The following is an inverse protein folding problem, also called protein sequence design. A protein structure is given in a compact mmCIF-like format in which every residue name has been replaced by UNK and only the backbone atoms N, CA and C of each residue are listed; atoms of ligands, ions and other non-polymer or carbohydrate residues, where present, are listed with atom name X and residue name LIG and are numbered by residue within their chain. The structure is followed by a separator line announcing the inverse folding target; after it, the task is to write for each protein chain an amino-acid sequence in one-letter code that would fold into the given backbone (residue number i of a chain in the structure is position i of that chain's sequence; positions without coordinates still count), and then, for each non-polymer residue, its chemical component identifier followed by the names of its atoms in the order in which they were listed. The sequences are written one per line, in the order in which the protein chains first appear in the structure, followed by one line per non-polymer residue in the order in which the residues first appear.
data_IF_302628212723
#
_entry.id   IF_302628212723
#
_cell.length_a   1.000
_cell.length_b   1.000
_cell.length_c   1.000
_cell.angle_alpha   90.00
_cell.angle_beta   90.00
_cell.angle_gamma   90.00
#
_symmetry.space_group_name_H-M   'P 1'
#
loop_
_entity.id
_entity.type
_entity.pdbx_description
1 polymer ?
#
# COMPACT_ATOMS: atom_id res chain seq x y z
N UNK A 1 28.88 -26.43 -12.38
CA UNK A 1 29.53 -26.69 -11.14
C UNK A 1 30.12 -28.01 -10.74
N UNK A 2 29.10 -28.87 -10.43
CA UNK A 2 29.43 -30.63 -10.95
C UNK A 2 30.68 -30.56 -11.61
N UNK A 3 30.93 -30.74 -13.13
CA UNK A 3 31.57 -30.84 -13.81
C UNK A 3 32.51 -30.41 -14.25
N UNK A 4 33.26 -29.40 -13.64
CA UNK A 4 34.41 -28.61 -13.15
C UNK A 4 34.78 -29.15 -12.18
N UNK A 5 34.04 -29.53 -10.90
CA UNK A 5 34.96 -30.06 -9.74
C UNK A 5 35.35 -31.52 -9.90
N UNK A 6 34.97 -32.19 -10.87
CA UNK A 6 35.37 -33.67 -11.14
C UNK A 6 36.42 -33.38 -12.11
N UNK A 7 36.84 -31.92 -13.02
CA UNK A 7 38.16 -31.89 -13.70
C UNK A 7 38.87 -31.44 -12.66
N UNK A 8 38.52 -30.57 -12.15
CA UNK A 8 39.86 -30.29 -11.07
C UNK A 8 40.53 -31.28 -9.72
N UNK A 9 39.50 -32.42 -9.89
CA UNK A 9 39.45 -33.57 -8.99
C UNK A 9 40.88 -34.57 -9.37
N UNK A 10 40.69 -34.48 -11.18
CA UNK A 10 41.64 -35.35 -11.81
C UNK A 10 42.66 -34.68 -12.01
N UNK A 11 42.88 -33.39 -12.23
CA UNK A 11 44.44 -32.30 -12.32
C UNK A 11 45.02 -32.63 -11.09
N UNK A 12 44.32 -32.58 -9.46
CA UNK A 12 45.11 -32.82 -8.39
C UNK A 12 45.43 -33.69 -8.19
N UNK A 13 45.87 -34.99 -9.35
CA UNK A 13 46.63 -36.36 -9.12
C UNK A 13 48.23 -35.90 -9.15
N UNK A 14 48.24 -34.66 -10.05
CA UNK A 14 49.88 -33.76 -9.79
C UNK A 14 50.03 -32.50 -9.01
N UNK A 15 50.99 -32.76 -8.16
CA UNK A 15 51.63 -31.90 -7.39
C UNK A 15 51.55 -30.61 -7.42
N UNK A 16 51.99 -30.17 -9.11
CA UNK A 16 52.74 -29.31 -9.54
C UNK A 16 51.37 -28.51 -10.34
N UNK A 17 49.93 -28.53 -10.08
CA UNK A 17 48.73 -27.94 -10.31
C UNK A 17 47.85 -27.57 -9.26
N UNK A 18 48.48 -27.88 -8.14
CA UNK A 18 47.54 -27.94 -6.90
C UNK A 18 47.40 -26.65 -5.92
N UNK A 19 48.28 -26.12 -6.39
CA UNK A 19 48.22 -24.43 -5.77
C UNK A 19 47.02 -23.50 -7.56
N UNK A 20 47.06 -24.04 -8.80
CA UNK A 20 45.93 -23.58 -9.47
C UNK A 20 44.74 -23.44 -9.09
N UNK A 21 44.80 -25.18 -8.74
CA UNK A 21 43.07 -25.99 -8.48
C UNK A 21 42.55 -25.35 -7.17
N UNK A 22 43.33 -25.17 -6.23
CA UNK A 22 42.67 -24.35 -5.16
C UNK A 22 42.41 -22.92 -5.61
N UNK A 23 43.46 -22.30 -6.10
CA UNK A 23 42.81 -20.48 -6.34
C UNK A 23 41.84 -20.95 -7.47
N UNK A 24 41.24 -21.64 -8.24
CA UNK A 24 40.26 -21.86 -9.28
C UNK A 24 39.12 -22.05 -8.21
N UNK A 25 39.17 -22.91 -7.13
CA UNK A 25 38.25 -23.25 -6.42
C UNK A 25 37.59 -22.05 -5.17
N UNK A 26 38.86 -21.09 -5.04
CA UNK A 26 38.41 -20.21 -4.50
C UNK A 26 37.81 -19.25 -5.58
N UNK A 27 37.98 -18.74 -6.65
CA UNK A 27 37.27 -18.29 -7.38
C UNK A 27 35.60 -18.72 -7.44
N UNK A 28 35.44 -19.76 -7.86
CA UNK A 28 34.43 -20.42 -7.49
C UNK A 28 33.59 -20.40 -6.75
N UNK A 29 33.91 -20.47 -4.99
CA UNK A 29 32.83 -20.02 -3.77
C UNK A 29 33.23 -18.75 -4.08
N UNK A 30 33.91 -17.75 -4.30
CA UNK A 30 33.00 -16.20 -4.77
C UNK A 30 32.53 -15.95 -5.65
N UNK A 31 32.79 -16.41 -6.73
CA UNK A 31 31.56 -16.21 -7.94
C UNK A 31 30.10 -16.94 -7.33
N UNK A 32 29.94 -17.89 -6.74
CA UNK A 32 28.34 -18.43 -6.02
C UNK A 32 28.12 -17.70 -4.88
N UNK A 33 28.83 -17.25 -3.93
CA UNK A 33 28.80 -16.02 -2.58
C UNK A 33 28.37 -14.70 -3.64
N UNK A 34 28.96 -14.12 -4.15
CA UNK A 34 28.00 -13.24 -4.68
C UNK A 34 26.87 -13.48 -5.72
N UNK A 35 27.15 -14.52 -6.36
CA UNK A 35 25.93 -14.96 -7.26
C UNK A 35 24.17 -14.96 -6.50
N UNK A 36 24.37 -15.53 -4.95
CA UNK A 36 23.87 -15.73 -4.16
C UNK A 36 23.33 -14.36 -3.55
N UNK A 37 24.02 -13.52 -3.40
CA UNK A 37 24.12 -11.98 -2.37
C UNK A 37 23.54 -11.25 -3.62
N UNK A 38 23.62 -11.44 -5.05
CA UNK A 38 23.28 -10.59 -5.90
C UNK A 38 21.61 -10.97 -6.08
N UNK A 39 21.32 -11.93 -6.15
CA UNK A 39 19.95 -12.84 -6.32
C UNK A 39 19.44 -12.24 -5.11
N UNK A 40 19.65 -12.30 -3.87
CA UNK A 40 18.96 -11.64 -2.48
C UNK A 40 19.00 -10.65 -2.79
N UNK A 41 19.65 -9.36 -3.23
CA UNK A 41 19.25 -8.00 -3.43
C UNK A 41 18.48 -7.84 -4.35
N UNK A 42 18.48 -8.93 -5.66
CA UNK A 42 17.42 -8.24 -6.74
C UNK A 42 16.32 -8.74 -6.39
N UNK A 43 16.13 -10.06 -5.53
CA UNK A 43 14.37 -10.14 -5.30
C UNK A 43 13.87 -8.59 -3.83
N UNK A 44 15.21 -8.46 -3.11
CA UNK A 44 14.66 -7.40 -2.10
C UNK A 44 13.83 -6.64 -2.95
N UNK A 45 14.68 -5.77 -3.65
CA UNK A 45 14.83 -4.73 -4.93
C UNK A 45 13.25 -4.68 -5.64
N UNK A 46 12.46 -6.33 -6.22
CA UNK A 46 11.80 -6.32 -6.98
C UNK A 46 10.35 -6.73 -5.96
N UNK A 47 10.76 -6.90 -4.42
CA UNK A 47 9.58 -6.93 -4.09
C UNK A 47 9.54 -5.05 -3.27
N UNK A 48 10.33 -4.84 -3.08
CA UNK A 48 9.84 -3.05 -2.67
C UNK A 48 9.68 -2.61 -3.99
N UNK A 49 9.85 -2.61 -5.19
CA UNK A 49 9.03 -2.28 -6.30
C UNK A 49 7.85 -2.15 -6.71
N UNK A 50 7.20 -3.94 -6.53
CA UNK A 50 6.16 -3.74 -6.41
C UNK A 50 5.02 -3.47 -5.36
N UNK A 51 5.50 -3.75 -3.77
CA UNK A 51 4.90 -2.45 -2.77
C UNK A 51 4.48 -0.89 -3.15
N UNK A 52 5.99 -0.44 -4.21
CA UNK A 52 5.93 0.90 -4.24
C UNK A 52 4.82 1.15 -5.35
N UNK A 53 4.79 0.17 -6.56
CA UNK A 53 3.36 0.18 -7.43
C UNK A 53 1.97 0.00 -6.95
N UNK A 54 1.69 -0.55 -5.95
CA UNK A 54 0.94 -1.23 -4.97
C UNK A 54 0.54 0.49 -4.52
N UNK A 55 0.84 1.09 -3.98
CA UNK A 55 0.71 2.39 -3.05
C UNK A 55 0.85 3.34 -3.77
N UNK A 56 1.71 3.60 -5.12
CA UNK A 56 1.65 5.17 -5.96
C UNK A 56 0.14 4.76 -6.75
N UNK A 57 -0.03 3.62 -6.75
CA UNK A 57 -2.09 3.64 -7.59
C UNK A 57 -2.89 4.91 -7.29
N UNK A 58 -3.50 5.63 -7.87
CA UNK A 58 -3.52 6.62 -7.96
C UNK A 58 -5.11 6.22 -7.35
N UNK A 59 -5.77 7.11 -6.01
CA UNK A 59 -6.81 6.88 -5.62
C UNK A 59 -7.78 8.10 -5.56
N UNK A 60 -8.65 8.10 -5.94
CA UNK A 60 -9.97 9.39 -5.38
C UNK A 60 -9.58 10.06 -4.67
N UNK A 61 -9.49 11.14 -3.79
CA UNK A 61 -9.89 12.06 -2.44
C UNK A 61 -11.47 11.71 -2.19
N UNK A 62 -12.23 11.72 -2.95
CA UNK A 62 -13.57 11.25 -1.95
C UNK A 62 -13.81 9.99 -2.64
N UNK A 63 -14.08 9.18 -1.01
CA UNK A 63 -14.19 7.80 -0.78
C UNK A 63 -15.21 7.18 -1.42
N UNK A 64 -16.31 7.98 -2.53
CA UNK A 64 -17.52 7.77 -2.63
C UNK A 64 -17.73 7.67 -4.13
N UNK A 65 -16.69 8.55 -4.71
CA UNK A 65 -16.85 8.49 -5.97
C UNK A 65 -15.35 7.79 -6.47
N UNK A 66 -15.45 6.90 -7.66
CA UNK A 66 -13.98 6.34 -8.54
C UNK A 66 -13.66 7.53 -8.99
N UNK A 67 -12.19 6.89 -9.35
CA UNK A 67 -10.90 7.90 -9.75
C UNK A 67 -12.04 8.54 -10.89
N UNK A 68 -12.22 7.59 -12.30
CA UNK A 68 -13.04 8.25 -12.95
C UNK A 68 -14.18 8.92 -13.19
N UNK A 69 -15.03 9.17 -11.84
CA UNK A 69 -15.94 10.21 -11.15
C UNK A 69 -16.12 10.93 -10.56
N UNK A 70 -14.41 11.05 -9.83
CA UNK A 70 -13.84 12.31 -9.33
C UNK A 70 -12.80 13.15 -9.96
N UNK A 71 -13.40 13.83 -11.79
CA UNK A 71 -12.85 14.58 -12.31
C UNK A 71 -12.23 16.19 -11.80
N UNK A 72 -12.61 16.81 -11.22
CA UNK A 72 -13.03 17.55 -10.08
C UNK A 72 -12.08 17.87 -9.16
N UNK A 73 -11.58 16.55 -8.74
CA UNK A 73 -10.76 16.55 -7.25
C UNK A 73 -11.48 16.60 -5.82
N UNK A 74 -13.12 16.54 -6.36
CA UNK A 74 -13.33 17.42 -4.55
C UNK A 74 -12.68 16.16 -3.38
N UNK A 75 -13.00 16.90 -2.00
CA UNK A 75 -13.18 16.40 -1.25
C UNK A 75 -14.56 15.23 -0.90
N UNK A 76 -13.98 14.03 -0.10
CA UNK A 76 -15.86 13.12 0.38
C UNK A 76 -16.88 14.15 0.76
N UNK A 77 -16.26 15.41 1.61
CA UNK A 77 -16.90 16.18 2.50
C UNK A 77 -17.32 16.86 1.83
N UNK A 78 -17.25 17.19 0.43
CA UNK A 78 -17.48 18.26 -0.62
C UNK A 78 -18.16 17.62 -1.81
N UNK A 79 -18.37 16.23 -1.88
CA UNK A 79 -19.19 15.41 -2.79
C UNK A 79 -19.99 15.55 -3.18
N UNK A 80 -20.62 16.47 -4.30
CA UNK A 80 -21.76 16.78 -4.92
C UNK A 80 -22.82 15.84 -5.65
N UNK A 81 -22.31 14.81 -5.59
CA UNK A 81 -23.08 13.30 -6.15
C UNK A 81 -23.87 13.11 -4.55
N UNK A 82 -23.27 13.05 -3.86
CA UNK A 82 -23.93 12.12 -2.56
C UNK A 82 -23.82 13.59 -1.62
N UNK A 83 -24.84 14.29 -1.19
CA UNK A 83 -24.84 15.68 -0.84
C UNK A 83 -25.39 15.57 1.03
N UNK A 84 -26.31 14.88 0.77
CA UNK A 84 -26.86 14.66 2.03
C UNK A 84 -26.35 13.19 2.73
N UNK A 85 -26.43 13.25 4.27
CA UNK A 85 -26.18 11.84 5.01
C UNK A 85 -26.37 11.08 4.76
N UNK A 86 -27.78 10.81 4.00
CA UNK A 86 -28.51 9.40 3.99
C UNK A 86 -27.88 9.11 2.52
N UNK A 87 -27.83 9.94 1.71
CA UNK A 87 -27.14 9.32 0.37
C UNK A 87 -25.81 8.88 0.55
N UNK A 88 -25.13 9.50 1.59
CA UNK A 88 -23.39 8.93 1.93
C UNK A 88 -23.68 7.69 2.32
N UNK A 89 -24.18 7.14 3.04
CA UNK A 89 -24.68 6.37 4.12
C UNK A 89 -24.96 5.15 3.07
N UNK A 90 -25.83 5.25 2.42
CA UNK A 90 -26.43 4.30 1.05
C UNK A 90 -24.87 4.11 -0.03
N UNK A 91 -24.42 5.31 0.40
CA UNK A 91 -23.30 5.10 -0.85
C UNK A 91 -21.91 4.07 0.21
N UNK A 92 -21.85 4.01 1.49
CA UNK A 92 -21.10 3.69 2.68
C UNK A 92 -20.86 2.39 2.06
N UNK A 93 -22.53 2.00 2.25
CA UNK A 93 -23.12 0.45 2.59
C UNK A 93 -23.01 0.16 1.28
N UNK A 94 -23.21 0.52 -0.49
CA UNK A 94 -22.65 -0.21 -1.58
C UNK A 94 -21.41 -0.53 -1.68
N UNK A 95 -20.56 0.62 -1.06
CA UNK A 95 -19.11 0.09 -1.28
C UNK A 95 -18.48 -0.56 0.05
N UNK A 96 -19.06 -1.15 0.67
CA UNK A 96 -19.24 -1.70 1.89
C UNK A 96 -17.42 -1.16 2.81
N UNK A 97 -18.40 -0.43 2.94
CA UNK A 97 -17.66 0.83 4.23
C UNK A 97 -18.21 0.54 5.19
N UNK A 98 -17.58 0.35 6.12
CA UNK A 98 -17.70 0.53 7.64
C UNK A 98 -18.62 2.02 8.07
N UNK A 99 -19.50 1.89 8.41
CA UNK A 99 -20.33 3.38 8.69
C UNK A 99 -19.90 4.43 9.69
N UNK A 100 -18.84 4.06 10.54
CA UNK A 100 -18.36 4.14 11.88
C UNK A 100 -17.42 5.04 11.34
N UNK A 101 -16.05 4.48 10.81
CA UNK A 101 -14.92 4.51 10.49
C UNK A 101 -14.39 4.74 8.98
N UNK A 102 -15.56 4.53 8.01
CA UNK A 102 -15.31 4.67 6.09
C UNK A 102 -14.00 3.91 6.03
N UNK A 103 -13.76 3.01 6.80
CA UNK A 103 -12.60 2.34 5.90
C UNK A 103 -13.55 0.54 5.30
N UNK A 104 -12.63 -0.11 4.82
CA UNK A 104 -13.02 -1.40 4.01
C UNK A 104 -14.41 -1.99 5.57
N UNK A 105 -15.60 -2.62 5.51
CA UNK A 105 -15.98 -3.54 6.71
C UNK A 105 -15.37 -4.21 7.03
N UNK A 106 -15.73 -4.45 8.60
CA UNK A 106 -14.71 -5.12 9.38
C UNK A 106 -16.33 -5.55 10.60
N UNK A 107 -16.15 -7.00 10.41
CA UNK A 107 -16.93 -8.24 11.03
C UNK A 107 -16.97 -7.95 12.74
N UNK A 108 -17.82 -7.48 13.20
CA UNK A 108 -18.21 -7.40 14.44
C UNK A 108 -16.91 -6.99 15.47
N UNK A 109 -16.17 -6.51 15.03
CA UNK A 109 -15.16 -5.87 15.58
C UNK A 109 -15.49 -4.05 16.08
N UNK A 110 -15.79 -3.57 16.97
CA UNK A 110 -15.71 -2.20 17.37
C UNK A 110 -14.81 -1.69 17.27
N UNK A 111 -14.59 -0.50 16.05
CA UNK A 111 -13.82 0.28 15.54
C UNK A 111 -13.35 1.82 16.43
N UNK A 112 -14.15 1.30 17.53
CA UNK A 112 -14.64 2.61 18.90
C UNK A 112 -14.77 3.86 18.45
N UNK A 113 -14.96 4.02 16.95
CA UNK A 113 -15.11 5.73 16.11
C UNK A 113 -16.43 5.89 16.74
N UNK A 114 -16.57 6.86 17.32
CA UNK A 114 -17.67 7.77 17.50
C UNK A 114 -17.76 8.98 17.14
N UNK A 115 -19.23 9.46 16.18
CA UNK A 115 -19.70 10.66 15.99
C UNK A 115 -18.77 12.01 16.94
N UNK A 116 -18.37 12.86 16.46
CA UNK A 116 -17.66 14.19 16.84
C UNK A 116 -18.86 15.36 17.22
N UNK A 117 -20.11 15.26 16.41
CA UNK A 117 -21.09 16.11 16.68
C UNK A 117 -22.25 15.72 17.64
N UNK A 118 -22.49 14.51 17.54
CA UNK A 118 -23.41 13.87 18.51
C UNK A 118 -23.50 12.70 19.38
N UNK A 119 -22.22 11.94 18.87
CA UNK A 119 -21.57 10.85 20.23
C UNK A 119 -22.34 9.55 19.53
N UNK A 120 -22.84 9.35 18.59
CA UNK A 120 -23.67 8.20 18.17
C UNK A 120 -22.74 7.21 17.56
N UNK A 121 -23.06 6.13 17.04
CA UNK A 121 -21.90 5.25 16.70
C UNK A 121 -22.01 5.55 14.78
N UNK A 122 -21.71 6.39 14.43
CA UNK A 122 -21.28 6.28 13.08
C UNK A 122 -20.44 8.10 12.96
N UNK A 123 -20.02 8.28 11.92
CA UNK A 123 -19.03 8.81 10.52
C UNK A 123 -19.70 9.96 10.80
N UNK A 124 -18.78 11.09 11.65
CA UNK A 124 -19.53 12.39 11.32
C UNK A 124 -20.00 13.06 9.47
N UNK A 125 -19.53 12.28 9.13
CA UNK A 125 -19.51 12.49 7.14
C UNK A 125 -21.19 12.11 7.46
N UNK A 126 -21.86 11.07 7.94
CA UNK A 126 -23.53 10.16 8.01
C UNK A 126 -23.99 10.91 9.28
N UNK A 127 -23.68 12.21 9.84
CA UNK A 127 -24.50 12.75 10.71
C UNK A 127 -25.44 13.88 10.45
N UNK A 128 -26.58 13.37 10.36
CA UNK A 128 -28.07 14.49 10.20
C UNK A 128 -27.44 15.65 10.92
N UNK A 129 -27.26 16.15 11.75
CA UNK A 129 -27.16 17.49 12.77
C UNK A 129 -26.10 18.08 12.05
N UNK A 130 -25.16 17.03 10.90
CA UNK A 130 -24.02 18.09 10.33
C UNK A 130 -24.49 19.03 9.23
N UNK A 131 -25.99 18.56 8.68
CA UNK A 131 -26.62 19.32 7.48
C UNK A 131 -27.57 21.05 8.37
N UNK A 132 -27.11 20.74 9.81
CA UNK A 132 -27.63 22.33 10.38
C UNK A 132 -26.50 23.21 10.89
N UNK A 133 -25.91 23.79 10.10
CA UNK A 133 -25.08 24.88 10.61
C UNK A 133 -25.85 25.95 11.28
N UNK A 134 -25.70 25.85 12.46
CA UNK A 134 -26.02 27.24 13.22
C UNK A 134 -25.58 28.23 12.23
N UNK A 135 -25.98 29.01 11.79
CA UNK A 135 -26.13 30.40 10.70
C UNK A 135 -24.84 30.90 10.75
N UNK A 136 -23.48 30.61 10.76
CA UNK A 136 -22.37 31.18 10.99
C UNK A 136 -23.20 32.68 9.92
N UNK A 137 -23.19 34.27 10.10
CA UNK A 137 -23.48 35.00 9.51
C UNK A 137 -21.61 34.67 8.34
N UNK A 138 -21.97 35.62 7.14
CA UNK A 138 -20.72 35.07 6.39
C UNK A 138 -19.87 36.43 6.57
N UNK A 139 -18.88 36.12 7.04
CA UNK A 139 -17.90 37.36 7.66
C UNK A 139 -17.25 38.03 5.79
N UNK A 140 -18.00 38.84 5.71
CA UNK A 140 -17.57 40.18 4.71
C UNK A 140 -16.24 40.35 4.72
N UNK A 141 -15.87 39.57 3.45
CA UNK A 141 -14.34 39.79 3.46
C UNK A 141 -14.27 41.68 3.60
N UNK A 142 -13.58 41.93 3.99
CA UNK A 142 -13.43 44.00 3.88
C UNK A 142 -12.42 44.00 2.94
N UNK A 143 -12.31 44.31 1.54
CA UNK A 143 -11.96 45.33 0.76
C UNK A 143 -10.88 46.47 1.47
#
# INVERSE_FOLDING_TARGET
MADLENLLAEIDVSETFAPISAAIRALTRVIDESHFTLAGQLQSIHNACLELLERSKPKSPCIFCSLTENLDSHSTMRCNRFPDPVSKALQAARLQLCERCLKAQHDGEDCGVKCTMCGLPHNTLLCHNRARPEVQPFKRRRF
#
